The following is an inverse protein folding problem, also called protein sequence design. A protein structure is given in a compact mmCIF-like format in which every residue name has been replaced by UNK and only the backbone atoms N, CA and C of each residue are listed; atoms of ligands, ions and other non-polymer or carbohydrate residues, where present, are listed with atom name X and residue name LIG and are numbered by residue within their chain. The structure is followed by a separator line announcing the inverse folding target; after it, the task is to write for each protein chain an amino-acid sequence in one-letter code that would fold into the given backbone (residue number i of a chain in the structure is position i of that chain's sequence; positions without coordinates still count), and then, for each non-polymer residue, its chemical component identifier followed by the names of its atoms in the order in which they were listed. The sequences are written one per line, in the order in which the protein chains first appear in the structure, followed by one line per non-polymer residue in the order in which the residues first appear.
data_IF_234500543755
#
_entry.id   IF_234500543755
#
_cell.length_a   1.000
_cell.length_b   1.000
_cell.length_c   1.000
_cell.angle_alpha   90.00
_cell.angle_beta   90.00
_cell.angle_gamma   90.00
#
_symmetry.space_group_name_H-M   'P 1'
#
loop_
_entity.id
_entity.type
_entity.pdbx_description
1 polymer ?
#
# COMPACT_ATOMS: atom_id res chain seq x y z
N UNK A 1 18.40 -11.57 15.04
CA UNK A 1 17.67 -9.92 15.31
C UNK A 1 18.32 -10.09 17.21
N UNK A 2 19.27 -9.30 17.09
CA UNK A 2 19.83 -8.82 18.10
C UNK A 2 18.30 -8.16 19.15
N UNK A 3 18.90 -8.00 20.56
CA UNK A 3 19.71 -9.21 21.77
C UNK A 3 19.36 -10.42 20.97
N UNK A 4 20.73 -11.40 21.14
CA UNK A 4 21.01 -12.66 21.37
C UNK A 4 20.33 -13.10 22.74
N UNK A 5 20.48 -12.31 23.53
CA UNK A 5 20.11 -13.06 25.06
C UNK A 5 18.59 -13.08 25.57
N UNK A 6 17.55 -14.39 25.91
CA UNK A 6 17.06 -14.66 25.88
C UNK A 6 16.33 -13.88 26.81
N UNK A 7 17.24 -13.71 28.11
CA UNK A 7 16.70 -12.58 29.53
C UNK A 7 15.98 -11.46 29.00
N UNK A 8 16.78 -10.61 28.41
CA UNK A 8 16.62 -9.38 28.11
C UNK A 8 15.09 -9.29 26.87
N UNK A 9 15.28 -10.22 26.54
CA UNK A 9 13.38 -10.73 25.45
C UNK A 9 12.38 -10.19 26.62
N UNK A 10 12.55 -11.02 27.32
CA UNK A 10 11.24 -11.51 28.25
C UNK A 10 11.65 -10.24 29.12
N UNK A 11 12.69 -9.13 29.93
CA UNK A 11 12.94 -7.81 30.41
C UNK A 11 11.81 -7.13 29.68
N UNK A 12 11.79 -6.66 28.26
CA UNK A 12 11.38 -5.84 27.64
C UNK A 12 10.10 -5.58 27.64
N UNK A 13 9.10 -6.21 27.98
CA UNK A 13 7.87 -6.74 27.88
C UNK A 13 7.19 -6.67 26.74
N UNK A 14 7.93 -5.95 25.39
CA UNK A 14 7.63 -6.17 23.89
C UNK A 14 7.66 -7.74 23.56
N UNK A 15 7.92 -8.67 24.39
CA UNK A 15 7.65 -10.15 23.85
C UNK A 15 6.12 -10.37 24.48
N UNK A 16 5.91 -9.94 25.33
CA UNK A 16 4.44 -10.47 26.18
C UNK A 16 3.69 -9.65 25.04
N UNK A 17 3.33 -8.55 25.04
CA UNK A 17 3.35 -7.40 24.45
C UNK A 17 2.80 -8.02 22.94
N UNK A 18 3.21 -8.99 21.92
CA UNK A 18 3.67 -8.98 20.92
C UNK A 18 2.87 -10.63 20.73
N UNK A 19 2.91 -11.42 21.66
CA UNK A 19 2.39 -12.60 22.17
C UNK A 19 0.74 -12.74 22.66
N UNK A 20 0.13 -11.37 23.40
CA UNK A 20 -1.17 -10.80 23.24
C UNK A 20 -1.26 -10.54 22.20
N UNK A 21 -0.93 -9.83 21.36
CA UNK A 21 -1.72 -9.08 20.01
C UNK A 21 -1.75 -10.21 18.89
N UNK A 22 -0.90 -11.37 19.11
CA UNK A 22 -0.73 -12.50 18.38
C UNK A 22 -2.00 -13.35 18.59
N UNK A 23 -2.14 -13.39 19.90
CA UNK A 23 -3.95 -14.19 20.42
C UNK A 23 -4.76 -14.05 20.48
N UNK A 24 -4.81 -11.62 20.21
CA UNK A 24 -5.93 -11.15 20.28
C UNK A 24 -6.62 -11.42 18.14
N UNK A 25 -5.16 -11.07 17.70
CA UNK A 25 -5.20 -11.27 16.08
C UNK A 25 -5.99 -13.29 15.60
N UNK A 26 -5.22 -14.30 16.15
CA UNK A 26 -5.84 -15.33 15.84
C UNK A 26 -6.91 -15.47 15.92
N UNK A 27 -7.67 -15.10 17.58
CA UNK A 27 -9.02 -15.52 17.83
C UNK A 27 -10.10 -14.82 17.06
N UNK A 28 -9.61 -13.47 16.28
CA UNK A 28 -10.54 -12.79 15.37
C UNK A 28 -10.72 -13.41 14.01
N UNK A 29 -9.63 -13.80 13.53
CA UNK A 29 -8.89 -14.75 12.05
C UNK A 29 -9.85 -16.42 12.45
N UNK A 30 -9.64 -16.26 13.51
CA UNK A 30 -10.64 -18.22 13.67
C UNK A 30 -11.67 -18.07 13.76
N UNK A 31 -12.59 -16.78 14.41
CA UNK A 31 -13.38 -16.80 14.34
C UNK A 31 -14.29 -16.46 12.78
N UNK A 32 -13.69 -15.83 11.95
CA UNK A 32 -13.47 -15.18 10.77
C UNK A 32 -13.79 -16.75 9.80
N UNK A 33 -13.04 -17.50 10.00
CA UNK A 33 -13.19 -18.67 9.20
C UNK A 33 -14.15 -19.61 9.81
N UNK A 34 -14.39 -19.64 10.69
CA UNK A 34 -15.46 -20.67 11.54
C UNK A 34 -16.85 -20.01 10.91
N UNK A 35 -17.06 -18.57 10.71
CA UNK A 35 -18.44 -17.75 10.14
C UNK A 35 -18.52 -18.59 8.88
N UNK A 36 -17.25 -18.42 8.30
CA UNK A 36 -17.74 -18.70 7.21
C UNK A 36 -17.67 -20.55 6.63
N UNK A 37 -16.65 -21.17 7.69
CA UNK A 37 -17.42 -22.52 7.08
C UNK A 37 -18.69 -22.97 7.91
N UNK A 38 -19.39 -22.29 8.78
CA UNK A 38 -20.71 -22.19 9.51
C UNK A 38 -22.28 -21.79 8.01
N UNK A 39 -21.59 -20.40 7.58
CA UNK A 39 -22.69 -20.38 6.24
C UNK A 39 -21.91 -20.77 5.23
N UNK A 40 -21.06 -21.94 4.98
CA UNK A 40 -20.95 -22.82 3.54
C UNK A 40 -22.14 -24.01 4.05
N UNK A 41 -21.56 -24.54 5.26
CA UNK A 41 -22.33 -25.66 5.76
C UNK A 41 -24.27 -25.33 5.71
N UNK A 42 -24.64 -24.00 5.89
CA UNK A 42 -26.21 -24.03 5.94
C UNK A 42 -26.58 -23.52 4.45
N UNK A 43 -25.70 -23.19 3.77
CA UNK A 43 -25.96 -22.52 2.06
C UNK A 43 -26.53 -24.18 0.87
N UNK A 44 -27.63 -24.33 1.54
CA UNK A 44 -28.47 -24.78 0.02
C UNK A 44 -28.62 -24.09 -1.07
N UNK A 45 -27.69 -24.12 -2.23
CA UNK A 45 -27.33 -23.48 -3.55
C UNK A 45 -27.40 -22.44 -3.31
N UNK A 46 -27.82 -21.33 -2.74
CA UNK A 46 -27.44 -19.86 -3.35
C UNK A 46 -25.98 -18.99 -3.37
N UNK A 47 -26.00 -18.90 -4.65
CA UNK A 47 -24.82 -17.73 -5.43
C UNK A 47 -24.41 -16.76 -4.06
N UNK A 48 -23.74 -17.12 -2.69
CA UNK A 48 -22.96 -16.18 -2.06
C UNK A 48 -21.72 -15.57 -2.85
N UNK A 49 -21.83 -14.38 -3.07
CA UNK A 49 -20.76 -13.60 -3.48
C UNK A 49 -19.34 -14.51 -3.04
N UNK A 50 -18.55 -15.17 -3.72
CA UNK A 50 -17.57 -15.86 -2.65
C UNK A 50 -16.53 -15.00 -2.28
N UNK A 51 -15.69 -14.88 -1.22
CA UNK A 51 -14.49 -13.86 -0.77
C UNK A 51 -13.38 -15.05 -0.61
N UNK A 52 -12.25 -14.45 -0.76
CA UNK A 52 -10.50 -15.10 -0.54
C UNK A 52 -10.96 -16.10 0.62
N UNK A 53 -11.85 -15.81 1.65
CA UNK A 53 -11.67 -16.86 2.73
C UNK A 53 -12.58 -17.65 2.43
N UNK A 54 -12.96 -17.92 1.58
CA UNK A 54 -14.00 -18.92 0.74
C UNK A 54 -13.32 -19.62 -0.09
N UNK A 55 -12.66 -19.18 -1.13
CA UNK A 55 -11.56 -19.53 -2.12
C UNK A 55 -10.77 -20.42 -1.51
N UNK A 56 -10.50 -20.19 0.05
CA UNK A 56 -9.29 -20.66 0.56
C UNK A 56 -9.57 -22.20 1.26
N UNK A 57 -10.67 -22.10 1.82
CA UNK A 57 -11.57 -23.12 1.81
C UNK A 57 -11.78 -24.00 0.84
N UNK A 58 -12.13 -23.56 0.17
CA UNK A 58 -12.55 -24.70 -1.27
C UNK A 58 -10.95 -24.91 -1.59
N UNK A 59 -9.55 -24.77 -1.77
CA UNK A 59 -8.64 -24.92 -1.89
C UNK A 59 -8.08 -26.19 -0.79
N UNK A 60 -8.42 -26.35 0.65
CA UNK A 60 -8.10 -26.61 1.28
C UNK A 60 -9.01 -28.18 0.99
N UNK A 61 -9.74 -28.64 0.59
CA UNK A 61 -10.94 -29.43 0.40
C UNK A 61 -10.14 -30.58 -0.82
N UNK A 62 -9.19 -29.47 -1.45
CA UNK A 62 -8.53 -30.10 -3.11
C UNK A 62 -7.46 -31.08 -2.05
N UNK A 63 -7.57 -32.82 -2.73
CA UNK A 63 -6.89 -33.50 -2.62
C UNK A 63 -5.34 -33.90 -3.00
N UNK A 64 -4.68 -32.55 -4.33
CA UNK A 64 -3.58 -32.70 -5.31
C UNK A 64 -2.95 -31.66 -4.79
N UNK A 65 -3.16 -30.60 -3.91
CA UNK A 65 -2.18 -29.48 -3.48
C UNK A 65 -0.71 -30.01 -2.88
N UNK A 66 0.19 -29.74 -3.54
CA UNK A 66 1.39 -30.22 -3.46
C UNK A 66 1.95 -29.62 -1.89
N UNK A 67 1.32 -28.66 -1.23
CA UNK A 67 0.87 -28.86 0.49
C UNK A 67 -0.34 -28.88 1.02
N UNK A 68 -0.43 -29.28 2.04
CA UNK A 68 -2.14 -28.87 2.48
C UNK A 68 -2.13 -27.48 3.18
N UNK A 69 -3.35 -26.96 2.39
CA UNK A 69 -3.69 -25.95 3.48
C UNK A 69 -4.86 -26.19 4.93
N UNK A 70 -3.70 -26.26 6.02
CA UNK A 70 -4.45 -26.31 7.55
C UNK A 70 -5.16 -24.72 7.51
N UNK A 71 -6.19 -24.63 8.99
CA UNK A 71 -6.31 -23.47 9.09
C UNK A 71 -5.28 -22.54 9.32
N UNK A 72 -4.42 -22.86 10.27
CA UNK A 72 -3.16 -21.81 10.34
C UNK A 72 -2.95 -21.21 9.26
N UNK A 73 -3.23 -21.67 7.88
CA UNK A 73 -2.24 -21.44 6.86
C UNK A 73 -3.34 -19.88 6.67
N UNK A 74 -4.10 -20.61 6.35
CA UNK A 74 -5.40 -19.51 5.85
C UNK A 74 -5.23 -18.60 6.52
N UNK A 75 -5.12 -18.33 8.06
CA UNK A 75 -5.34 -17.39 8.59
C UNK A 75 -3.93 -16.35 8.78
N UNK A 76 -2.62 -16.82 8.51
CA UNK A 76 -1.43 -16.24 8.41
C UNK A 76 -1.70 -15.87 6.79
N UNK A 77 -2.23 -15.95 5.59
CA UNK A 77 -2.50 -15.56 4.37
C UNK A 77 -3.31 -14.49 4.38
N UNK A 78 -4.76 -14.41 5.21
CA UNK A 78 -5.59 -13.97 5.43
C UNK A 78 -4.96 -12.29 6.38
N UNK A 79 -3.63 -12.96 7.12
CA UNK A 79 -3.37 -11.78 8.06
C UNK A 79 -2.38 -10.80 7.43
N UNK A 80 -1.62 -11.66 6.22
CA UNK A 80 -0.61 -11.31 5.43
C UNK A 80 -1.12 -10.38 4.45
N UNK A 81 -2.08 -10.72 4.12
CA UNK A 81 -2.79 -9.74 2.87
C UNK A 81 -3.60 -8.33 3.64
N UNK A 82 -4.20 -8.79 4.89
CA UNK A 82 -4.61 -7.53 5.22
C UNK A 82 -3.74 -6.99 5.70
N UNK A 83 -2.71 -6.69 6.62
CA UNK A 83 -1.23 -6.22 6.91
C UNK A 83 -1.11 -5.29 5.95
N UNK A 84 0.04 -6.42 4.52
CA UNK A 84 0.40 -5.68 3.68
C UNK A 84 -0.32 -4.92 2.94
N UNK A 85 -2.12 -5.11 2.82
CA UNK A 85 -2.67 -4.20 1.79
C UNK A 85 -3.42 -3.13 2.59
N UNK A 86 -3.03 -2.48 3.91
CA UNK A 86 -3.84 -1.82 4.45
C UNK A 86 -2.83 -0.88 4.78
N UNK A 87 -1.61 -1.16 5.48
CA UNK A 87 -0.78 -0.13 5.76
C UNK A 87 -0.14 0.61 4.88
N UNK A 88 0.46 -0.19 3.75
CA UNK A 88 1.02 0.17 2.70
C UNK A 88 0.25 1.29 1.67
N UNK A 89 -1.00 0.74 1.35
CA UNK A 89 -1.69 2.11 0.85
C UNK A 89 -2.56 2.97 1.00
N UNK A 90 -2.88 2.85 2.62
CA UNK A 90 -2.67 4.11 3.39
C UNK A 90 -1.65 5.05 4.11
N UNK A 91 -0.59 4.40 3.40
CA UNK A 91 0.67 5.10 3.94
C UNK A 91 1.12 6.02 2.37
N UNK A 92 0.58 5.32 1.03
CA UNK A 92 0.83 6.31 0.13
C UNK A 92 -0.33 7.09 -0.33
N UNK A 93 -1.49 6.83 0.24
CA UNK A 93 -2.68 7.95 -0.05
C UNK A 93 -2.53 9.03 0.63
N UNK A 94 -1.59 8.92 2.03
CA UNK A 94 -1.66 10.41 2.78
C UNK A 94 0.09 11.03 2.26
N UNK A 95 1.02 10.37 1.70
CA UNK A 95 1.85 10.80 0.81
C UNK A 95 1.30 11.53 0.14
N UNK A 96 0.61 11.01 -0.96
CA UNK A 96 -0.09 11.63 -2.10
C UNK A 96 -1.00 13.07 -1.32
N UNK A 97 -1.63 12.87 -0.94
CA UNK A 97 -2.33 14.33 -0.59
C UNK A 97 -1.66 15.16 -0.11
N UNK A 98 -0.26 14.50 1.34
CA UNK A 98 0.52 15.61 1.25
C UNK A 98 1.31 16.23 0.25
N UNK A 99 1.63 15.24 -0.80
CA UNK A 99 2.27 16.32 -1.98
C UNK A 99 1.52 17.15 -3.16
N UNK A 100 0.09 16.59 -2.78
CA UNK A 100 -1.17 17.47 -3.94
C UNK A 100 -1.10 18.50 -2.80
N UNK A 101 -1.41 19.08 -1.56
CA UNK A 101 -0.86 19.87 -0.50
C UNK A 101 -0.21 21.24 -1.01
N UNK A 102 1.42 20.38 -0.74
CA UNK A 102 2.16 21.74 -1.12
C UNK A 102 2.55 22.54 -3.01
N UNK A 103 1.46 21.43 -3.55
CA UNK A 103 1.41 21.76 -4.97
C UNK A 103 -0.16 21.97 -5.44
N UNK A 104 -1.02 22.71 -4.91
CA UNK A 104 -2.16 23.55 -4.85
C UNK A 104 -2.39 23.71 -6.67
N UNK A 105 -1.52 23.73 -7.56
CA UNK A 105 -1.85 23.40 -9.26
C UNK A 105 -2.09 21.87 -9.16
N UNK A 106 -1.42 21.17 -8.58
CA UNK A 106 -1.44 19.77 -9.08
C UNK A 106 -2.37 19.16 -8.44
N UNK A 107 -2.93 19.70 -7.05
CA UNK A 107 -4.29 19.46 -6.75
C UNK A 107 -5.50 19.58 -7.20
N UNK A 108 -5.63 20.94 -7.82
CA UNK A 108 -6.89 21.40 -8.59
C UNK A 108 -6.75 20.86 -9.44
N UNK A 109 -5.65 20.33 -10.23
CA UNK A 109 -6.10 19.55 -11.51
C UNK A 109 -6.37 18.41 -11.48
N UNK A 110 -6.05 17.76 -10.12
CA UNK A 110 -6.28 16.45 -9.72
C UNK A 110 -8.12 16.36 -9.44
N UNK A 111 -8.10 16.80 -8.58
CA UNK A 111 -9.36 17.23 -8.16
C UNK A 111 -10.50 17.54 -9.82
N UNK A 112 -10.28 18.53 -10.74
CA UNK A 112 -11.15 18.76 -11.79
C UNK A 112 -10.97 17.53 -12.82
N UNK A 113 -10.13 16.63 -13.16
CA UNK A 113 -9.54 15.63 -13.49
C UNK A 113 -10.81 14.34 -12.56
N UNK A 114 -10.99 14.24 -11.65
CA UNK A 114 -11.64 12.81 -11.23
C UNK A 114 -13.06 13.51 -10.72
N UNK A 115 -13.52 14.55 -10.85
CA UNK A 115 -14.90 15.41 -10.84
C UNK A 115 -15.37 15.32 -12.08
N UNK A 116 -14.58 15.78 -13.37
CA UNK A 116 -14.95 15.64 -14.96
C UNK A 116 -15.07 14.27 -15.34
N UNK A 117 -14.54 13.34 -14.59
CA UNK A 117 -14.62 11.67 -14.94
C UNK A 117 -15.95 11.18 -14.75
N UNK A 118 -16.20 11.46 -13.38
CA UNK A 118 -17.10 11.13 -12.43
C UNK A 118 -18.91 11.90 -12.51
N UNK A 119 -18.50 13.01 -13.22
CA UNK A 119 -20.13 14.24 -13.24
C UNK A 119 -20.14 14.64 -11.99
N UNK A 120 -21.58 14.98 -11.81
CA UNK A 120 -21.89 15.93 -10.67
C UNK A 120 -22.90 15.32 -9.86
N UNK A 121 -23.36 14.20 -10.17
CA UNK A 121 -24.60 13.15 -9.71
C UNK A 121 -23.81 11.86 -9.41
N UNK A 122 -22.73 11.32 -8.46
CA UNK A 122 -22.13 10.20 -8.30
C UNK A 122 -22.97 9.32 -7.34
N UNK A 123 -23.66 8.36 -7.19
CA UNK A 123 -23.75 7.39 -6.33
C UNK A 123 -22.75 6.90 -5.73
N UNK A 124 -22.19 5.99 -6.83
CA UNK A 124 -20.50 5.39 -5.69
C UNK A 124 -19.70 5.68 -7.26
N UNK A 125 -18.18 5.66 -6.78
CA UNK A 125 -16.81 5.18 -7.45
C UNK A 125 -16.56 4.03 -7.35
N UNK A 126 -16.63 3.56 -9.29
CA UNK A 126 -16.19 2.34 -9.44
C UNK A 126 -15.38 2.42 -10.15
N UNK A 127 -14.78 0.81 -10.12
CA UNK A 127 -13.66 0.76 -10.71
C UNK A 127 -13.42 1.02 -12.45
N UNK A 128 -14.11 0.98 -13.35
CA UNK A 128 -13.71 0.80 -14.36
C UNK A 128 -13.93 2.73 -14.51
N UNK A 129 -14.13 3.67 -14.20
CA UNK A 129 -14.42 4.91 -14.73
C UNK A 129 -12.85 4.79 -13.93
N UNK A 130 -11.89 4.70 -12.54
CA UNK A 130 -10.86 4.91 -12.53
C UNK A 130 -9.95 4.83 -13.30
N UNK A 131 -9.81 3.82 -13.93
CA UNK A 131 -9.04 3.40 -15.65
C UNK A 131 -8.91 4.72 -16.67
N UNK A 132 -9.80 5.93 -16.06
CA UNK A 132 -9.83 6.90 -16.82
C UNK A 132 -8.97 8.13 -16.48
N UNK A 133 -8.81 8.27 -14.95
CA UNK A 133 -7.82 9.24 -14.21
C UNK A 133 -6.68 8.98 -14.43
N UNK A 134 -6.51 9.25 -15.87
CA UNK A 134 -4.42 9.29 -16.03
C UNK A 134 -3.54 10.19 -15.71
N UNK A 135 -4.35 11.65 -15.60
CA UNK A 135 -3.02 12.27 -14.02
C UNK A 135 -3.28 11.77 -12.62
N UNK A 136 -4.57 11.43 -12.23
CA UNK A 136 -4.50 10.61 -10.81
C UNK A 136 -3.50 9.43 -10.77
N UNK A 137 -3.05 8.68 -11.94
CA UNK A 137 -2.25 7.58 -11.99
C UNK A 137 -0.75 8.33 -12.34
N UNK A 138 -0.77 8.85 -12.51
CA UNK A 138 0.92 10.10 -12.80
C UNK A 138 1.20 10.47 -11.56
N UNK A 139 0.22 10.68 -10.62
CA UNK A 139 0.26 11.16 -8.60
C UNK A 139 0.56 9.92 -8.68
N UNK A 140 0.17 8.94 -8.63
CA UNK A 140 0.43 7.60 -7.64
C UNK A 140 1.74 7.20 -7.73
N UNK A 141 2.12 6.93 -9.40
CA UNK A 141 2.95 6.63 -9.75
C UNK A 141 4.36 7.27 -9.00
N UNK A 142 4.48 9.20 -8.99
CA UNK A 142 5.31 10.00 -8.34
C UNK A 142 5.43 9.67 -6.93
N UNK A 143 4.21 9.51 -6.09
CA UNK A 143 4.20 9.61 -5.10
C UNK A 143 4.87 8.01 -4.16
N UNK A 144 4.48 6.76 -5.23
CA UNK A 144 5.41 5.13 -4.94
C UNK A 144 6.84 5.67 -5.65
N UNK A 145 7.70 6.39 -6.52
CA UNK A 145 8.95 7.08 -6.73
C UNK A 145 9.42 7.61 -4.99
N UNK A 146 8.52 9.00 -4.72
CA UNK A 146 9.36 9.39 -3.74
C UNK A 146 9.44 9.05 -2.55
N UNK A 147 8.04 8.60 -2.41
CA UNK A 147 7.72 7.82 -1.00
C UNK A 147 7.41 6.44 -1.46
N UNK A 148 8.44 5.56 -1.40
CA UNK A 148 7.99 4.38 -1.56
C UNK A 148 7.98 3.57 -0.09
N UNK A 149 6.63 3.58 0.42
CA UNK A 149 6.22 2.46 1.52
C UNK A 149 7.04 1.54 2.00
N UNK A 150 7.61 0.92 1.08
CA UNK A 150 8.50 -0.53 1.60
C UNK A 150 9.77 -0.09 0.87
N UNK A 151 10.66 1.02 1.76
CA UNK A 151 12.36 1.66 1.88
C UNK A 151 13.30 0.55 1.39
N UNK A 152 13.40 -1.32 2.10
CA UNK A 152 14.36 -1.45 2.10
C UNK A 152 13.47 -3.26 1.15
N UNK A 153 13.90 -3.44 0.39
CA UNK A 153 13.39 -5.05 -0.11
C UNK A 153 14.59 -5.98 0.23
N UNK A 154 14.17 -6.94 0.92
CA UNK A 154 14.84 -7.52 2.00
C UNK A 154 14.74 -8.76 0.62
N UNK A 155 16.07 -9.55 0.76
CA UNK A 155 16.47 -10.58 0.14
C UNK A 155 17.37 -11.48 0.74
N UNK A 156 17.50 -12.40 0.84
CA UNK A 156 18.23 -13.93 1.39
C UNK A 156 18.80 -14.56 0.29
N UNK A 157 20.08 -14.83 -0.17
CA UNK A 157 20.79 -15.59 -1.06
C UNK A 157 20.64 -16.84 -0.42
N UNK A 158 19.76 -17.98 -1.29
CA UNK A 158 20.41 -19.76 -1.32
C UNK A 158 21.39 -20.13 -1.43
N UNK A 159 22.45 -19.78 -2.20
CA UNK A 159 23.84 -20.26 -2.79
C UNK A 159 24.32 -18.79 -2.60
N UNK A 160 25.98 -19.40 -2.83
CA UNK A 160 27.32 -18.56 -3.12
C UNK A 160 27.28 -18.17 -4.10
N UNK A 161 27.43 -16.48 -4.51
CA UNK A 161 27.46 -16.66 -5.99
C UNK A 161 27.93 -15.15 -6.01
N UNK A 162 28.79 -14.63 -7.00
CA UNK A 162 29.31 -13.23 -7.24
C UNK A 162 28.24 -12.04 -8.28
N UNK A 163 28.66 -11.04 -7.93
CA UNK A 163 27.62 -9.97 -8.17
C UNK A 163 28.76 -8.34 -8.10
N UNK A 164 28.76 -7.98 -9.67
CA UNK A 164 29.68 -7.07 -9.99
C UNK A 164 31.46 -7.06 -8.96
N UNK A 165 31.61 -8.73 -9.11
CA UNK A 165 33.00 -8.68 -8.39
C UNK A 165 33.09 -9.21 -6.77
N UNK A 166 31.92 -9.24 -6.34
CA UNK A 166 31.84 -9.32 -5.09
C UNK A 166 31.12 -10.61 -4.33
N UNK A 167 31.85 -11.35 -3.50
CA UNK A 167 31.27 -11.66 -3.01
C UNK A 167 30.66 -12.49 -2.09
N UNK A 168 29.22 -12.97 -2.58
CA UNK A 168 28.20 -13.17 -1.48
C UNK A 168 27.62 -14.39 -1.21
N UNK A 169 27.86 -14.89 -0.19
CA UNK A 169 28.10 -16.29 0.61
C UNK A 169 26.31 -16.63 0.75
N UNK A 170 26.36 -17.70 0.85
CA UNK A 170 25.02 -18.43 0.77
C UNK A 170 24.16 -17.58 2.22
N UNK A 171 22.89 -17.73 2.44
CA UNK A 171 21.75 -17.05 4.02
C UNK A 171 22.52 -15.20 4.29
N UNK A 172 23.47 -14.40 3.28
CA UNK A 172 23.78 -13.46 3.16
C UNK A 172 22.23 -12.89 3.10
N UNK A 173 22.20 -11.70 4.23
CA UNK A 173 20.91 -10.65 3.94
C UNK A 173 21.17 -9.66 2.86
N UNK A 174 20.10 -9.20 1.77
CA UNK A 174 20.77 -8.30 0.70
C UNK A 174 19.61 -7.57 1.13
N UNK A 175 19.62 -5.73 0.93
CA UNK A 175 18.29 -4.87 1.18
C UNK A 175 19.03 -3.84 -0.08
N UNK A 176 17.58 -4.22 -0.82
CA UNK A 176 17.50 -3.06 -2.39
C UNK A 176 16.91 -2.19 -1.58
N UNK A 177 17.93 -0.90 -1.59
CA UNK A 177 17.51 0.49 -1.33
C UNK A 177 16.61 0.99 -2.11
N UNK A 178 15.54 1.02 -2.49
CA UNK A 178 14.42 1.12 -3.33
C UNK A 178 14.12 2.55 -3.24
N UNK A 179 14.13 3.05 -1.32
CA UNK A 179 13.89 4.25 -1.92
C UNK A 179 15.33 5.49 -2.23
N UNK A 180 16.36 4.81 -1.69
CA UNK A 180 17.78 5.56 -2.59
C UNK A 180 17.56 5.42 -4.02
N UNK A 181 17.34 4.41 -4.84
CA UNK A 181 17.16 4.24 -6.40
C UNK A 181 16.53 4.77 -7.05
N UNK A 182 15.17 5.33 -6.56
CA UNK A 182 14.09 6.07 -6.89
C UNK A 182 13.90 7.33 -6.73
N UNK A 183 14.97 7.90 -5.85
CA UNK A 183 15.62 9.54 -5.82
C UNK A 183 17.27 9.74 -6.34
N UNK A 184 17.81 8.85 -6.88
CA UNK A 184 18.67 8.77 -7.47
C UNK A 184 19.03 10.05 -8.79
N UNK A 185 19.94 10.75 -8.54
CA UNK A 185 19.71 12.36 -9.78
C UNK A 185 20.51 11.65 -11.36
N UNK A 186 20.91 10.32 -10.78
CA UNK A 186 21.68 9.80 -12.32
C UNK A 186 20.37 9.35 -13.05
N UNK A 187 19.33 8.78 -12.72
CA UNK A 187 18.19 8.27 -13.17
C UNK A 187 17.02 8.92 -13.42
N UNK A 188 17.12 9.90 -12.14
CA UNK A 188 15.88 11.00 -12.62
C UNK A 188 16.25 11.99 -12.60
N UNK A 189 15.77 12.99 -13.55
CA UNK A 189 16.09 14.72 -13.59
C UNK A 189 15.16 15.07 -12.03
N UNK A 190 15.65 16.38 -11.34
CA UNK A 190 15.01 17.00 -10.62
C UNK A 190 14.35 15.72 -9.28
N UNK A 191 15.26 15.15 -9.02
CA UNK A 191 14.91 13.71 -7.99
C UNK A 191 14.23 13.91 -6.62
N UNK A 192 14.57 14.92 -6.35
CA UNK A 192 13.45 15.17 -5.32
C UNK A 192 12.60 16.27 -5.56
N UNK A 193 12.34 16.44 -6.40
CA UNK A 193 10.61 17.49 -6.90
C UNK A 193 9.81 16.27 -7.32
N UNK A 194 8.43 16.63 -6.76
CA UNK A 194 7.23 16.08 -7.59
C UNK A 194 6.55 16.29 -8.58
N UNK A 195 7.42 15.85 -9.18
CA UNK A 195 6.38 15.84 -10.84
C UNK A 195 6.09 14.93 -12.14
N UNK A 196 4.18 14.72 -11.42
CA UNK A 196 3.70 13.63 -11.40
C UNK A 196 3.84 13.47 -13.49
N UNK A 197 4.04 14.59 -13.97
CA UNK A 197 3.72 14.33 -15.58
C UNK A 197 5.47 14.02 -16.09
N UNK A 198 6.41 13.55 -15.09
CA UNK A 198 7.85 13.19 -15.89
C UNK A 198 7.13 11.63 -16.48
N UNK A 199 6.09 10.86 -15.29
CA UNK A 199 5.74 9.53 -16.36
C UNK A 199 4.79 9.66 -17.15
N UNK A 200 4.52 11.00 -18.24
CA UNK A 200 3.15 11.09 -19.04
C UNK A 200 3.99 10.67 -20.26
N UNK A 201 5.17 10.57 -21.06
CA UNK A 201 5.97 10.26 -21.91
C UNK A 201 6.71 8.79 -21.35
N UNK A 202 6.83 8.35 -20.48
CA UNK A 202 7.27 7.10 -19.93
C UNK A 202 6.37 5.35 -19.42
N UNK A 203 6.82 4.87 -20.45
CA UNK A 203 6.59 3.50 -20.13
C UNK A 203 6.53 2.70 -18.93
N UNK A 204 7.49 2.94 -18.35
CA UNK A 204 7.82 2.59 -16.70
C UNK A 204 5.79 2.13 -16.10
N UNK A 205 6.08 1.12 -15.36
CA UNK A 205 5.02 0.17 -15.04
C UNK A 205 5.00 -0.37 -13.99
N UNK A 206 4.42 -0.54 -13.21
CA UNK A 206 4.29 -1.61 -11.84
C UNK A 206 5.17 -3.22 -11.94
N UNK A 207 5.69 -3.26 -13.20
CA UNK A 207 5.97 -5.35 -13.40
C UNK A 207 6.94 -5.46 -12.78
N UNK A 208 8.38 -4.12 -12.46
CA UNK A 208 9.72 -4.33 -11.96
C UNK A 208 10.38 -4.67 -13.34
N UNK A 209 10.25 -4.40 -13.92
CA UNK A 209 11.09 -4.80 -15.22
C UNK A 209 11.90 -3.05 -15.55
N UNK A 210 11.61 -2.10 -14.78
CA UNK A 210 12.57 -0.84 -14.76
C UNK A 210 12.86 -0.70 -13.36
N UNK A 211 14.23 -1.37 -13.51
CA UNK A 211 15.06 -1.02 -11.76
C UNK A 211 15.13 0.09 -11.24
N UNK A 212 15.46 1.39 -12.06
CA UNK A 212 15.33 2.73 -11.58
C UNK A 212 13.97 3.23 -10.84
N UNK A 213 12.63 1.70 -11.06
CA UNK A 213 11.53 2.34 -10.59
C UNK A 213 10.98 0.97 -10.51
N UNK A 214 11.25 0.82 -8.76
CA UNK A 214 10.27 -0.66 -8.40
C UNK A 214 9.96 -0.89 -6.84
N UNK A 215 8.74 0.20 -7.02
CA UNK A 215 7.70 0.64 -5.53
C UNK A 215 7.58 -1.06 -5.35
N UNK A 216 7.07 -1.80 -6.02
CA UNK A 216 6.67 -3.32 -5.73
C UNK A 216 7.66 -4.14 -5.77
N UNK A 217 8.97 -3.86 -6.20
CA UNK A 217 9.66 -4.89 -6.71
C UNK A 217 10.02 -5.32 -7.47
N UNK A 218 10.85 -6.37 -7.46
CA UNK A 218 10.96 -7.23 -9.44
C UNK A 218 11.07 -8.38 -8.97
N UNK A 219 11.10 -9.49 -9.87
CA UNK A 219 11.72 -10.89 -9.99
C UNK A 219 10.28 -11.48 -9.33
N UNK A 220 11.05 -13.06 -8.79
CA UNK A 220 10.30 -14.07 -8.53
C UNK A 220 9.58 -13.45 -7.37
N UNK A 221 9.79 -12.29 -6.72
CA UNK A 221 8.97 -12.34 -5.23
C UNK A 221 8.62 -10.84 -5.01
N UNK A 222 8.25 -10.44 -6.81
CA UNK A 222 7.82 -9.32 -6.97
C UNK A 222 6.32 -9.03 -5.76
N UNK A 223 5.96 -8.01 -5.28
CA UNK A 223 4.39 -8.20 -4.98
C UNK A 223 3.59 -8.86 -5.51
N UNK A 224 2.61 -9.35 -5.12
CA UNK A 224 1.85 -10.08 -5.38
C UNK A 224 0.72 -9.75 -5.69
N UNK A 225 0.77 -8.23 -4.39
CA UNK A 225 -0.88 -7.63 -4.39
C UNK A 225 -1.24 -6.33 -5.24
N UNK A 226 -0.14 -6.22 -6.13
CA UNK A 226 0.05 -5.19 -7.18
C UNK A 226 -1.07 -4.47 -7.66
N UNK A 227 -2.36 -5.18 -8.37
CA UNK A 227 -3.06 -4.71 -8.81
C UNK A 227 -4.44 -4.10 -7.61
N UNK A 228 -4.45 -5.49 -6.62
CA UNK A 228 -5.31 -4.96 -5.46
C UNK A 228 -4.33 -3.73 -4.60
N UNK A 229 -3.30 -3.79 -4.49
CA UNK A 229 -2.84 -2.59 -3.85
C UNK A 229 -2.96 -1.05 -4.41
N UNK A 230 -2.54 -1.41 -5.73
CA UNK A 230 -2.81 -0.17 -6.83
C UNK A 230 -4.58 0.92 -6.67
N UNK A 231 -5.21 -0.57 -6.56
CA UNK A 231 -6.99 0.11 -6.66
C UNK A 231 -6.51 0.70 -4.80
N UNK A 232 -6.59 0.25 -4.03
CA UNK A 232 -6.90 0.20 -3.07
C UNK A 232 -6.03 1.54 -2.18
N UNK A 233 -5.42 2.64 -3.46
CA UNK A 233 -4.40 3.62 -3.28
C UNK A 233 -5.29 4.44 -4.12
N UNK A 234 -5.93 4.48 -5.51
CA UNK A 234 -6.25 5.23 -6.23
C UNK A 234 -8.04 5.75 -5.88
N UNK A 235 -8.35 4.33 -5.50
CA UNK A 235 -9.90 4.46 -4.62
C UNK A 235 -10.49 5.47 -3.99
N UNK A 236 -9.45 5.53 -2.90
CA UNK A 236 -9.66 6.60 -1.93
C UNK A 236 -8.86 7.53 -2.29
N UNK A 237 -8.15 8.18 -2.59
CA UNK A 237 -7.92 9.22 -3.46
C UNK A 237 -8.35 9.93 -4.68
N UNK A 238 -9.38 9.34 -5.03
CA UNK A 238 -9.88 9.54 -5.77
C UNK A 238 -11.68 10.17 -5.21
N UNK A 239 -11.54 9.43 -3.84
CA UNK A 239 -13.33 9.76 -3.21
C UNK A 239 -12.19 10.94 -2.50
N UNK A 240 -11.46 11.01 -1.81
CA UNK A 240 -10.98 12.32 -1.08
C UNK A 240 -11.03 13.32 -2.21
N UNK A 241 -10.68 13.43 -3.35
CA UNK A 241 -10.26 14.61 -4.30
C UNK A 241 -11.67 14.82 -5.04
N UNK A 242 -12.72 13.73 -5.05
CA UNK A 242 -13.89 14.03 -5.28
C UNK A 242 -14.64 14.98 -4.30
N UNK A 243 -14.97 14.37 -3.44
CA UNK A 243 -16.13 14.97 -2.26
C UNK A 243 -15.53 16.28 -1.60
N UNK A 244 -14.27 16.91 -1.56
CA UNK A 244 -13.39 17.79 -0.67
C UNK A 244 -12.51 18.44 -1.15
N UNK A 245 -12.73 19.56 -1.16
CA UNK A 245 -11.70 20.94 -0.94
C UNK A 245 -11.17 20.37 0.06
N UNK A 246 -9.81 20.80 0.35
CA UNK A 246 -9.15 20.55 1.87
C UNK A 246 -8.02 21.94 2.55
N UNK A 247 -8.03 21.93 3.58
CA UNK A 247 -7.76 23.44 4.70
C UNK A 247 -6.86 22.75 5.46
N UNK A 248 -5.68 23.43 5.59
CA UNK A 248 -4.64 23.10 6.70
C UNK A 248 -5.12 23.98 8.27
N UNK A 249 -5.47 23.08 9.32
CA UNK A 249 -5.92 23.58 10.87
C UNK A 249 -5.16 24.99 10.81
N UNK A 250 -5.72 26.04 11.75
CA UNK A 250 -4.68 27.12 12.45
C UNK A 250 -4.17 27.88 11.57
N UNK A 251 -4.60 28.35 10.17
CA UNK A 251 -4.11 29.04 9.59
C UNK A 251 -2.82 28.80 8.66
N UNK A 252 -2.23 27.36 9.06
CA UNK A 252 -1.17 26.83 8.93
C UNK A 252 -0.71 27.06 6.82
N UNK A 253 -0.19 27.15 6.25
CA UNK A 253 0.22 27.49 5.08
C UNK A 253 0.26 26.10 4.12
N UNK A 254 0.11 25.92 2.98
CA UNK A 254 0.68 24.38 2.47
C UNK A 254 2.30 24.42 2.33
N UNK A 255 3.18 25.41 2.64
CA UNK A 255 4.16 25.63 2.32
C UNK A 255 5.07 25.16 3.82
N UNK A 256 4.20 25.09 4.89
CA UNK A 256 4.54 24.82 6.36
C UNK A 256 4.70 23.56 6.79
N UNK A 257 3.82 22.96 5.73
CA UNK A 257 3.51 21.66 5.99
C UNK A 257 5.03 20.83 6.21
N UNK A 258 5.34 19.79 7.13
CA UNK A 258 6.16 19.13 7.27
C UNK A 258 5.90 17.37 6.69
N UNK A 259 7.30 17.46 6.06
CA UNK A 259 7.42 16.46 5.05
C UNK A 259 8.56 15.47 5.71
N UNK A 260 9.24 15.42 7.06
CA UNK A 260 10.05 14.80 7.47
C UNK A 260 9.39 13.14 6.96
N UNK A 261 9.84 12.35 6.89
CA UNK A 261 9.87 10.93 6.75
C UNK A 261 10.04 9.94 8.57
N UNK A 262 9.35 8.47 8.75
CA UNK A 262 9.94 8.23 9.70
C UNK A 262 10.01 6.82 9.69
N UNK A 263 11.32 6.92 9.42
CA UNK A 263 11.73 5.41 9.34
C UNK A 263 11.18 3.80 10.35
N UNK A 264 10.42 3.56 9.77
CA UNK A 264 10.01 2.16 10.50
C UNK A 264 10.15 0.67 9.51
N UNK A 265 9.20 0.14 9.76
CA UNK A 265 8.80 -0.94 9.13
C UNK A 265 8.07 -0.44 7.42
N UNK A 266 7.62 0.44 7.50
CA UNK A 266 7.33 1.49 6.42
C UNK A 266 7.56 3.32 6.09
N UNK A 267 7.94 3.98 5.24
CA UNK A 267 7.64 4.90 5.15
C UNK A 267 6.88 6.15 5.42
N UNK A 268 6.21 6.16 6.66
CA UNK A 268 5.43 7.40 7.09
C UNK A 268 5.82 8.53 7.03
N UNK A 269 5.10 9.78 6.93
CA UNK A 269 4.96 10.87 7.53
C UNK A 269 5.23 11.02 9.04
N UNK A 270 6.41 11.37 9.97
CA UNK A 270 6.79 11.48 11.32
C UNK A 270 5.43 11.90 11.54
N UNK A 271 4.91 13.20 11.84
CA UNK A 271 3.60 13.74 11.80
C UNK A 271 2.17 13.29 11.02
N UNK A 272 1.64 13.09 11.90
CA UNK A 272 -0.03 13.02 10.76
C UNK A 272 -0.39 13.92 10.07
N UNK A 273 -0.91 13.70 9.22
CA UNK A 273 -1.59 14.75 8.15
C UNK A 273 -3.17 15.53 8.85
N UNK A 274 -3.36 16.30 9.19
CA UNK A 274 -4.70 16.69 9.52
C UNK A 274 -5.00 17.99 9.03
N UNK A 275 -6.36 17.21 8.38
CA UNK A 275 -6.92 18.39 7.75
C UNK A 275 -8.53 18.63 7.67
N UNK A 276 -8.87 19.85 7.46
CA UNK A 276 -10.48 20.28 7.32
C UNK A 276 -11.12 19.87 6.26
N UNK A 277 -11.69 18.86 5.78
CA UNK A 277 -12.67 18.65 4.52
C UNK A 277 -13.55 20.15 4.70
N UNK A 278 -13.77 20.66 3.54
CA UNK A 278 -14.73 21.28 2.48
C UNK A 278 -15.19 20.64 1.69
N UNK A 279 -16.73 20.52 1.85
CA UNK A 279 -17.58 19.62 0.71
C UNK A 279 -17.45 20.15 -0.29
N UNK A 280 -17.03 19.20 -1.19
CA UNK A 280 -17.80 19.96 -2.23
C UNK A 280 -18.90 19.69 -2.91
N UNK A 281 -19.69 20.84 -3.00
CA UNK A 281 -21.37 20.83 -3.36
C UNK A 281 -21.60 21.45 -4.65
N UNK A 282 -22.09 20.56 -5.65
CA UNK A 282 -22.54 20.78 -6.88
C UNK A 282 -24.20 21.15 -6.70
N UNK A 283 -24.46 21.19 -5.86
CA UNK A 283 -26.18 21.60 -5.28
C UNK A 283 -26.61 22.88 -5.12
N UNK A 284 -26.75 24.06 -5.99
CA UNK A 284 -27.38 24.91 -5.44
C UNK A 284 -28.16 24.90 -4.42
N UNK A 285 -27.91 24.94 -2.51
CA UNK A 285 -28.52 24.92 -1.48
C UNK A 285 -27.24 25.54 -0.66
N UNK A 286 -27.62 26.74 0.45
CA UNK A 286 -26.69 27.01 1.12
C UNK A 286 -25.98 26.34 1.95
N UNK A 287 -25.06 26.23 1.72
CA UNK A 287 -24.04 24.98 3.38
C UNK A 287 -24.14 26.37 4.60
#
# INVERSE_FOLDING_TARGET
MYPSCGVLKLMSGTRIKAEKLHQASNKILENIVNEHKEKRNKADHQVVEADLVDVLLQLQQQDDLEFPLGNNSIKAVMKDIFAAGSETSATTVEWAMSELLKNPKLMKKAQNEVRRVFGENITSLNEEKIKELKFLRLIVKETLRLHPPALLILRQYRQNCVINGYEIAAKAKVLVNAWAIQRDPFYWKDAEEFHPERFSENSMDFRGTNFEYIPFGAGRRICPGILFGILGIELPLASLLYHFDWKLPNGMKFEDLEMTESFGLTARRKDDLLLIPVPYCTWKLPC
#
